data_IF_748920669671
#
_entry.id   IF_748920669671
#
_cell.length_a   1.000
_cell.length_b   1.000
_cell.length_c   1.000
_cell.angle_alpha   90.00
_cell.angle_beta   90.00
_cell.angle_gamma   90.00
#
_symmetry.space_group_name_H-M   'P 1'
#
loop_
_entity.id
_entity.type
_entity.pdbx_description
1 polymer ?
#
# COMPACT_ATOMS: atom_id res chain seq x y z
N UNK A 1 12.95 10.42 -1.19
CA UNK A 1 12.44 10.25 -0.19
C UNK A 1 12.60 9.87 0.59
N UNK A 2 12.94 10.54 2.59
CA UNK A 2 12.85 9.31 3.03
C UNK A 2 11.52 8.35 4.10
N UNK A 3 11.41 7.07 3.98
CA UNK A 3 9.85 6.84 4.16
C UNK A 3 10.48 6.05 5.27
N UNK A 4 8.57 5.82 6.32
CA UNK A 4 8.87 5.05 7.41
C UNK A 4 7.31 4.50 7.13
N UNK A 5 7.66 2.71 7.24
CA UNK A 5 6.30 1.74 7.16
C UNK A 5 6.05 1.77 9.03
N UNK A 6 4.75 1.99 9.05
CA UNK A 6 4.05 1.58 10.07
C UNK A 6 3.52 -0.26 10.01
N UNK A 7 4.33 -1.20 10.57
CA UNK A 7 3.71 -2.56 10.86
C UNK A 7 3.11 -2.63 12.09
N UNK A 8 1.89 -2.57 12.05
CA UNK A 8 1.11 -2.92 13.40
C UNK A 8 0.07 -3.57 13.38
N UNK A 9 -0.71 -4.09 14.44
CA UNK A 9 -1.20 -5.36 14.24
C UNK A 9 -3.35 -4.46 14.51
N UNK A 10 -3.63 -5.22 13.23
CA UNK A 10 -5.22 -4.32 13.12
C UNK A 10 -6.17 -4.93 14.21
N UNK A 11 -6.77 -4.10 15.01
CA UNK A 11 -8.28 -5.01 15.65
C UNK A 11 -8.92 -5.26 14.71
N UNK A 12 -9.53 -6.78 14.94
CA UNK A 12 -10.26 -6.89 14.11
C UNK A 12 -12.27 -6.56 14.25
N UNK A 13 -12.69 -5.75 13.12
CA UNK A 13 -13.45 -5.05 13.24
C UNK A 13 -14.33 -3.70 14.40
N UNK A 14 -13.02 -2.98 14.80
CA UNK A 14 -13.11 -2.22 15.73
C UNK A 14 -12.33 -0.75 15.17
N UNK A 15 -13.25 0.07 14.24
CA UNK A 15 -12.94 1.25 13.99
C UNK A 15 -12.13 1.94 14.73
N UNK A 16 -12.69 2.43 15.86
CA UNK A 16 -12.16 3.47 16.94
C UNK A 16 -10.88 3.06 17.31
N UNK A 17 -11.13 1.89 17.71
CA UNK A 17 -9.36 1.24 18.85
C UNK A 17 -8.91 1.48 17.40
N UNK A 18 -8.79 1.13 16.56
CA UNK A 18 -7.93 1.52 14.96
C UNK A 18 -7.41 2.63 14.35
N UNK A 19 -7.71 3.77 14.31
CA UNK A 19 -7.47 5.02 14.54
C UNK A 19 -6.99 5.34 15.92
N UNK A 20 -7.64 5.24 16.56
CA UNK A 20 -6.54 5.73 18.05
C UNK A 20 -4.99 4.99 18.09
N UNK A 21 -4.98 3.36 17.75
CA UNK A 21 -3.24 2.90 17.58
C UNK A 21 -2.73 4.01 16.55
N UNK A 22 -3.25 4.01 15.07
CA UNK A 22 -2.52 4.89 14.00
C UNK A 22 -1.95 6.37 15.01
N UNK A 23 -3.58 7.13 16.00
CA UNK A 23 -2.67 8.05 16.36
C UNK A 23 -1.97 8.21 17.43
N UNK A 24 -1.65 7.34 17.76
CA UNK A 24 -0.77 6.55 18.88
C UNK A 24 0.45 6.22 18.27
N UNK A 25 0.54 5.80 17.14
CA UNK A 25 1.78 5.05 16.62
C UNK A 25 2.67 6.82 15.71
N UNK A 26 1.82 7.48 15.17
CA UNK A 26 1.75 8.91 14.98
C UNK A 26 2.64 9.57 16.06
N UNK A 27 2.22 9.42 17.53
CA UNK A 27 2.68 10.55 18.86
C UNK A 27 3.85 9.76 19.15
N UNK A 28 4.22 8.35 18.83
CA UNK A 28 5.06 7.75 19.81
C UNK A 28 6.67 7.75 18.79
N UNK A 29 6.06 7.65 17.01
CA UNK A 29 7.31 7.70 16.45
C UNK A 29 8.02 8.66 15.75
N UNK A 30 9.52 8.99 15.94
CA UNK A 30 9.97 10.03 15.66
C UNK A 30 9.80 10.30 14.21
N UNK A 31 9.22 10.97 13.52
CA UNK A 31 9.00 11.20 12.06
C UNK A 31 9.45 12.74 11.36
N UNK A 32 10.57 13.10 12.17
CA UNK A 32 11.58 14.39 12.13
C UNK A 32 12.41 14.18 10.68
N UNK A 33 12.29 15.01 10.12
CA UNK A 33 13.11 14.28 8.54
C UNK A 33 12.42 13.30 7.85
N UNK A 34 11.29 12.49 8.04
CA UNK A 34 10.42 11.74 6.97
C UNK A 34 9.72 12.62 6.11
N UNK A 35 9.73 11.63 4.87
CA UNK A 35 8.59 12.10 4.09
C UNK A 35 7.79 12.00 3.54
N UNK A 36 7.84 10.32 3.92
CA UNK A 36 5.85 9.50 3.62
C UNK A 36 6.10 8.74 4.75
N UNK A 37 5.21 8.18 5.27
CA UNK A 37 4.75 7.61 6.24
C UNK A 37 3.75 6.57 5.81
N UNK A 38 3.81 5.30 5.75
CA UNK A 38 2.69 4.04 5.22
C UNK A 38 2.11 2.99 6.27
N UNK A 39 0.83 3.12 6.12
CA UNK A 39 0.09 2.12 6.86
C UNK A 39 -0.21 1.04 5.66
N UNK A 40 -1.03 -0.05 6.62
CA UNK A 40 -0.97 -1.50 6.12
C UNK A 40 -2.62 -0.92 5.54
N UNK A 41 -3.15 -2.42 4.62
CA UNK A 41 -4.42 -2.70 3.77
C UNK A 41 -5.86 -2.80 5.23
N UNK A 42 -6.74 -2.18 4.68
CA UNK A 42 -8.05 -2.35 5.51
C UNK A 42 -8.09 -1.99 7.16
N UNK A 43 -6.97 -0.77 7.45
CA UNK A 43 -6.75 -0.93 9.31
C UNK A 43 -7.67 -0.24 9.68
N UNK A 44 -8.58 0.09 9.03
CA UNK A 44 -9.91 0.52 10.13
C UNK A 44 -11.08 -0.78 10.76
N UNK A 45 -11.43 -1.92 9.88
CA UNK A 45 -11.49 -2.74 10.05
C UNK A 45 -10.94 -3.96 10.36
N UNK A 46 -9.93 -4.19 9.84
CA UNK A 46 -9.75 -5.91 9.07
C UNK A 46 -10.46 -5.99 8.00
N UNK A 47 -10.56 -7.15 8.00
CA UNK A 47 -10.88 -8.38 7.23
C UNK A 47 -12.41 -8.81 8.14
N UNK A 48 -13.34 -7.70 8.66
CA UNK A 48 -14.30 -8.00 9.49
C UNK A 48 -15.65 -7.95 8.35
N UNK A 49 -15.42 -8.83 7.05
CA UNK A 49 -16.45 -8.30 5.88
C UNK A 49 -17.86 -9.13 6.24
N UNK A 50 -18.34 -9.69 6.79
CA UNK A 50 -19.61 -9.97 7.06
C UNK A 50 -20.51 -8.94 7.95
N UNK A 51 -19.55 -7.76 8.64
CA UNK A 51 -19.93 -6.60 8.98
C UNK A 51 -19.63 -5.77 8.59
N UNK A 52 -18.98 -5.42 7.42
CA UNK A 52 -18.32 -4.66 6.18
C UNK A 52 -19.82 -3.10 6.08
N UNK A 53 -20.60 -3.46 5.52
CA UNK A 53 -22.22 -2.84 5.66
C UNK A 53 -22.09 -1.56 6.87
N UNK A 54 -21.63 -2.23 7.93
CA UNK A 54 -21.58 -1.14 9.30
C UNK A 54 -20.50 -0.44 9.63
N UNK A 55 -19.33 -0.82 9.20
CA UNK A 55 -18.42 -0.52 9.57
C UNK A 55 -17.81 0.32 8.76
N UNK A 56 -17.52 0.13 7.31
CA UNK A 56 -17.09 0.53 6.19
C UNK A 56 -17.23 2.53 6.69
N UNK A 57 -16.31 3.33 6.37
CA UNK A 57 -15.68 4.39 5.68
C UNK A 57 -17.28 5.28 4.69
N UNK A 58 -17.47 6.52 4.66
CA UNK A 58 -18.37 6.93 4.13
C UNK A 58 -17.36 7.94 3.50
N UNK A 59 -17.30 8.09 1.92
CA UNK A 59 -16.13 9.02 1.36
C UNK A 59 -15.27 9.11 1.99
N UNK A 60 -14.14 7.98 2.26
CA UNK A 60 -12.88 7.79 3.26
C UNK A 60 -13.41 8.60 5.30
N UNK A 61 -14.43 9.00 5.92
CA UNK A 61 -14.45 9.69 6.49
C UNK A 61 -15.14 8.77 7.39
N UNK A 62 -14.35 8.30 8.87
CA UNK A 62 -13.74 9.66 9.47
C UNK A 62 -12.19 8.98 9.05
N UNK A 63 -11.99 8.34 8.62
CA UNK A 63 -10.34 8.00 8.11
C UNK A 63 -9.31 9.17 7.86
N UNK A 64 -10.02 9.70 6.38
CA UNK A 64 -9.00 10.50 5.54
C UNK A 64 -9.16 12.04 6.51
N UNK A 65 -9.77 12.65 7.37
CA UNK A 65 -9.90 13.32 8.32
C UNK A 65 -8.95 13.42 8.95
N UNK A 66 -9.15 12.49 10.10
CA UNK A 66 -7.81 11.89 11.32
C UNK A 66 -6.36 11.54 9.92
N UNK A 67 -6.52 11.19 8.69
CA UNK A 67 -4.84 11.09 8.12
C UNK A 67 -4.43 12.42 8.05
N UNK A 68 -5.50 13.38 7.38
CA UNK A 68 -5.38 14.69 7.01
C UNK A 68 -4.72 15.70 8.60
N UNK A 69 -5.20 15.51 9.81
CA UNK A 69 -4.72 16.25 10.59
C UNK A 69 -3.32 15.57 11.23
N UNK A 70 -3.13 13.98 10.93
CA UNK A 70 -1.70 13.93 11.58
C UNK A 70 -0.80 14.15 10.39
N UNK A 71 -1.14 14.00 8.69
CA UNK A 71 -0.26 15.00 8.11
C UNK A 71 0.08 16.31 7.92
N UNK A 72 -0.66 17.40 8.50
CA UNK A 72 -0.36 18.22 8.62
C UNK A 72 0.03 18.37 10.13
N UNK A 73 0.07 17.93 10.90
CA UNK A 73 0.64 17.88 12.25
C UNK A 73 1.56 17.30 12.86
N UNK A 74 2.80 16.36 11.51
CA UNK A 74 3.58 15.69 11.73
C UNK A 74 4.65 16.86 10.40
N UNK A 75 3.92 17.03 9.66
CA UNK A 75 4.40 17.80 8.18
C UNK A 75 5.28 16.33 6.88
N UNK A 76 4.38 15.47 6.69
CA UNK A 76 4.67 14.59 6.56
C UNK A 76 3.65 14.19 5.52
N UNK A 77 4.10 13.66 4.21
CA UNK A 77 3.10 12.57 3.70
C UNK A 77 2.64 11.31 4.12
N UNK A 78 1.29 10.64 3.65
CA UNK A 78 0.77 9.69 4.57
C UNK A 78 0.14 8.53 3.21
N UNK A 79 0.97 7.57 3.23
CA UNK A 79 0.19 6.60 1.71
C UNK A 79 -0.82 5.78 2.98
N UNK A 80 -2.03 6.28 2.97
CA UNK A 80 -2.77 6.04 4.38
C UNK A 80 -3.60 4.42 4.09
N UNK A 81 -2.80 3.19 3.79
CA UNK A 81 -3.03 1.92 3.69
C UNK A 81 -4.54 1.64 2.54
N UNK A 82 -5.13 1.55 3.12
CA UNK A 82 -6.91 1.22 2.79
C UNK A 82 -7.28 1.21 3.62
N UNK A 83 -8.91 1.01 3.27
CA UNK A 83 -9.97 1.12 4.37
C UNK A 83 -10.99 0.62 3.67
N UNK A 84 -12.54 -0.27 4.09
CA UNK A 84 -13.43 -0.76 3.96
C UNK A 84 -14.20 0.67 3.59
N UNK A 85 -14.63 1.16 2.38
CA UNK A 85 -15.14 2.41 2.15
C UNK A 85 -16.86 2.63 1.09
N UNK A 86 -17.68 2.53 1.30
CA UNK A 86 -18.58 3.12 0.78
C UNK A 86 -18.37 4.53 0.12
N UNK A 87 -17.96 4.26 -1.27
CA UNK A 87 -17.63 6.02 -2.33
C UNK A 87 -19.04 6.28 -2.73
N UNK A 88 -20.02 5.81 -3.02
CA UNK A 88 -21.05 6.63 -3.72
C UNK A 88 -22.48 6.12 -3.31
N UNK A 89 -23.75 6.07 -3.87
CA UNK A 89 -24.97 5.69 -3.08
C UNK A 89 -25.34 3.86 -3.64
N UNK A 90 -24.85 3.22 -4.49
CA UNK A 90 -25.23 2.10 -4.91
C UNK A 90 -25.22 1.24 -3.82
N UNK A 91 -24.68 1.73 -2.78
CA UNK A 91 -24.71 0.64 -1.67
C UNK A 91 -23.71 -0.33 -1.60
N UNK A 92 -22.90 0.03 -2.62
CA UNK A 92 -21.24 -1.26 -2.41
C UNK A 92 -20.49 -0.59 -1.76
N UNK A 93 -19.58 -1.62 -1.09
CA UNK A 93 -18.37 -1.17 -0.58
C UNK A 93 -16.93 -1.67 -1.25
N UNK A 94 -16.26 -0.94 -1.03
CA UNK A 94 -14.89 -1.13 -1.67
C UNK A 94 -13.34 -0.93 -1.06
N UNK A 95 -12.16 -1.71 -1.13
CA UNK A 95 -11.38 -1.62 -0.62
C UNK A 95 -10.43 -0.54 -0.96
N UNK A 96 -10.25 0.82 -0.14
CA UNK A 96 -10.08 2.03 -0.68
C UNK A 96 -8.66 2.26 -0.11
N UNK A 97 -7.32 2.01 -0.93
CA UNK A 97 -6.57 2.88 -0.63
C UNK A 97 -6.47 4.50 -0.75
N UNK A 98 -5.83 5.41 -0.32
CA UNK A 98 -5.64 6.92 -0.38
C UNK A 98 -4.34 7.31 -0.08
N UNK A 99 -3.86 8.44 -0.72
CA UNK A 99 -2.88 9.32 -0.38
C UNK A 99 -3.06 10.95 0.03
N UNK A 100 -2.43 10.94 1.33
CA UNK A 100 -2.32 12.39 1.76
C UNK A 100 -1.51 13.14 1.43
N UNK A 101 -1.43 14.51 1.14
CA UNK A 101 -0.27 15.39 1.29
C UNK A 101 0.12 16.31 2.37
N UNK A 102 1.44 16.25 2.75
CA UNK A 102 1.41 17.40 4.12
C UNK A 102 0.88 18.30 4.42
N UNK A 103 0.44 19.10 3.61
CA UNK A 103 -0.94 19.83 3.57
C UNK A 103 -2.35 19.66 4.04
N UNK A 104 -2.78 18.38 3.96
CA UNK A 104 -3.58 17.54 4.15
C UNK A 104 -4.78 17.58 3.29
N UNK A 105 -3.94 17.61 2.10
CA UNK A 105 -4.85 17.19 0.67
C UNK A 105 -5.13 15.80 0.64
N UNK A 106 -6.44 15.20 0.19
CA UNK A 106 -6.34 13.97 -0.71
C UNK A 106 -5.55 14.33 -2.38
N UNK A 107 -4.76 13.63 -2.51
CA UNK A 107 -4.01 13.75 -3.57
C UNK A 107 -3.82 12.30 -4.76
N UNK A 108 -4.72 11.51 -3.86
CA UNK A 108 -4.85 10.31 -4.41
C UNK A 108 -5.67 9.05 -3.87
N UNK A 109 -6.60 8.25 -4.55
CA UNK A 109 -7.33 7.46 -4.31
C UNK A 109 -7.48 5.69 -5.13
N UNK A 110 -7.52 4.57 -4.89
CA UNK A 110 -7.44 3.98 -5.55
C UNK A 110 -8.20 2.80 -4.91
N UNK A 111 -9.21 1.98 -5.76
CA UNK A 111 -10.18 1.25 -5.01
C UNK A 111 -9.90 -0.14 -6.16
N UNK A 112 -9.20 -1.39 -4.77
CA UNK A 112 -8.74 -2.91 -5.42
C UNK A 112 -9.58 -3.18 -6.30
N UNK A 113 -9.14 -3.60 -7.11
CA UNK A 113 -9.85 -4.15 -8.84
C UNK A 113 -9.32 -5.92 -8.75
N UNK A 114 -8.79 -6.00 -8.21
CA UNK A 114 -8.31 -7.62 -7.96
C UNK A 114 -8.50 -8.35 -6.14
N UNK A 115 -10.02 -8.72 -6.76
CA UNK A 115 -10.66 -8.84 -5.14
C UNK A 115 -10.16 -10.55 -5.01
N UNK A 116 -9.86 -11.01 -3.83
CA UNK A 116 -9.89 -12.27 -3.62
C UNK A 116 -10.73 -13.13 -2.96
N UNK A 117 -10.58 -13.70 -4.06
CA UNK A 117 -11.80 -15.35 -3.84
C UNK A 117 -11.72 -15.97 -2.84
N UNK A 118 -10.64 -16.22 -2.55
CA UNK A 118 -10.38 -17.03 -1.24
C UNK A 118 -10.45 -16.92 -0.03
N UNK A 119 -10.91 -15.30 0.37
CA UNK A 119 -10.91 -14.77 1.51
C UNK A 119 -13.04 -14.53 1.58
N UNK A 120 -12.92 -14.47 0.24
CA UNK A 120 -14.87 -14.34 0.05
C UNK A 120 -15.16 -13.11 -0.60
N UNK A 121 -14.05 -12.14 -0.38
CA UNK A 121 -14.27 -10.74 -0.91
C UNK A 121 -15.03 -10.40 -1.85
N UNK A 122 -15.34 -10.87 -2.82
CA UNK A 122 -16.67 -10.56 -3.94
C UNK A 122 -17.74 -10.98 -3.24
N UNK A 123 -18.20 -11.47 -2.22
CA UNK A 123 -19.25 -11.48 -1.50
C UNK A 123 -19.84 -10.33 -0.80
N UNK A 124 -18.70 -9.74 -0.54
CA UNK A 124 -19.05 -8.55 0.49
C UNK A 124 -18.23 -7.22 -0.28
N UNK A 125 -17.50 -7.16 -1.24
CA UNK A 125 -16.40 -5.96 -1.99
C UNK A 125 -16.61 -5.95 -3.16
N UNK A 126 -17.12 -4.88 -3.84
CA UNK A 126 -16.97 -4.58 -4.62
C UNK A 126 -16.11 -3.99 -5.43
N UNK A 127 -15.28 -5.03 -7.07
CA UNK A 127 -13.90 -4.20 -7.50
C UNK A 127 -14.15 -3.06 -7.93
N UNK A 128 -13.05 -2.09 -7.81
CA UNK A 128 -12.82 -1.08 -8.78
C UNK A 128 -13.07 -0.82 -9.86
N UNK A 129 -13.72 0.27 -10.23
CA UNK A 129 -13.84 -0.04 -12.13
C UNK A 129 -13.03 1.19 -12.88
N UNK A 130 -12.13 2.07 -11.92
CA UNK A 130 -11.57 2.86 -12.20
C UNK A 130 -9.95 2.38 -12.67
N UNK A 131 -9.53 2.93 -13.41
CA UNK A 131 -8.04 1.96 -13.88
C UNK A 131 -7.12 3.04 -12.53
N UNK A 132 -6.20 1.89 -12.74
CA UNK A 132 -5.09 2.50 -11.57
C UNK A 132 -3.78 3.31 -12.42
N UNK A 133 -3.86 4.40 -11.41
CA UNK A 133 -2.68 5.22 -12.58
C UNK A 133 -1.69 6.02 -10.95
N UNK A 134 -1.00 6.68 -11.73
CA UNK A 134 0.23 7.00 -10.67
C UNK A 134 -0.27 8.38 -10.29
N UNK A 135 0.98 8.95 -8.71
CA UNK A 135 0.24 10.39 -8.12
C UNK A 135 1.88 10.75 -8.15
N UNK A 136 1.69 11.92 -7.63
CA UNK A 136 2.97 12.79 -7.45
C UNK A 136 3.45 13.22 -6.14
N UNK A 137 4.28 13.42 -5.15
CA UNK A 137 4.55 13.84 -4.28
C UNK A 137 5.97 14.31 -4.28
N UNK A 138 6.34 15.59 -4.36
CA UNK A 138 7.36 16.58 -4.11
C UNK A 138 8.19 16.04 -5.36
N UNK A 139 7.55 16.40 -6.28
CA UNK A 139 7.85 16.24 -7.85
C UNK A 139 8.42 14.67 -8.31
N UNK A 140 8.27 13.65 -7.60
CA UNK A 140 8.63 12.27 -7.78
C UNK A 140 7.23 11.56 -8.16
N UNK A 141 6.78 10.98 -8.84
CA UNK A 141 5.74 9.78 -9.35
C UNK A 141 6.34 8.42 -8.80
N UNK A 142 4.90 8.19 -7.98
CA UNK A 142 4.51 7.21 -7.58
C UNK A 142 3.44 6.39 -7.79
N UNK A 143 3.22 4.65 -7.91
CA UNK A 143 1.96 4.03 -7.45
C UNK A 143 2.13 3.57 -6.61
N UNK A 144 0.17 3.02 -6.49
CA UNK A 144 -0.14 2.06 -5.41
C UNK A 144 -1.03 0.95 -5.24
N UNK A 145 -0.91 0.18 -4.77
CA UNK A 145 -1.82 -1.00 -5.05
C UNK A 145 -2.36 -1.73 -3.74
N UNK A 146 -3.08 -2.76 -3.67
CA UNK A 146 -3.75 -3.27 -2.71
C UNK A 146 -3.24 -4.71 -2.55
N UNK A 147 -2.62 -5.20 -1.53
CA UNK A 147 -2.50 -6.61 -1.66
C UNK A 147 -2.51 -7.50 -2.91
N UNK A 148 -3.56 -8.30 -3.12
CA UNK A 148 -3.94 -9.44 -4.23
C UNK A 148 -3.35 -8.69 -5.43
N UNK A 149 -3.41 -7.16 -5.67
CA UNK A 149 -2.86 -6.65 -7.11
C UNK A 149 -1.62 -7.24 -6.98
N UNK A 150 -0.79 -7.23 -5.89
CA UNK A 150 0.51 -8.06 -5.92
C UNK A 150 1.25 -9.19 -6.98
N UNK A 151 -0.28 -10.15 -7.31
CA UNK A 151 -0.02 -11.31 -8.02
C UNK A 151 0.04 -10.51 -9.50
N UNK A 152 -0.12 -9.68 -9.89
CA UNK A 152 -0.61 -9.22 -11.53
C UNK A 152 0.26 -8.19 -11.69
N UNK A 153 1.47 -8.43 -12.92
CA UNK A 153 2.91 -8.11 -13.22
C UNK A 153 2.35 -6.71 -14.18
N UNK A 154 0.86 -7.25 -14.67
CA UNK A 154 0.63 -6.03 -15.56
C UNK A 154 0.30 -4.72 -15.10
N UNK A 155 -0.07 -4.41 -13.66
CA UNK A 155 -0.62 -3.22 -13.11
C UNK A 155 1.10 -2.79 -12.90
N UNK A 156 1.78 -2.84 -12.29
CA UNK A 156 3.13 -2.77 -11.87
C UNK A 156 3.77 -1.87 -13.05
N UNK A 157 4.10 -2.90 -14.59
CA UNK A 157 3.99 -2.26 -15.54
C UNK A 157 3.56 -0.88 -16.24
N UNK A 158 2.37 -0.96 -16.09
CA UNK A 158 1.85 0.34 -16.65
C UNK A 158 2.17 1.12 -15.44
N UNK A 159 2.18 1.23 -14.43
CA UNK A 159 2.48 2.02 -13.67
C UNK A 159 3.70 2.53 -13.66
N UNK A 160 5.06 1.52 -13.71
CA UNK A 160 6.13 1.91 -13.90
C UNK A 160 6.60 3.00 -15.61
N UNK A 161 5.78 2.18 -16.21
CA UNK A 161 5.52 2.70 -17.72
C UNK A 161 5.06 4.33 -17.77
N UNK A 162 4.40 4.83 -16.84
CA UNK A 162 3.51 5.97 -16.76
C UNK A 162 4.25 6.72 -15.80
N UNK A 163 5.82 6.13 -15.86
CA UNK A 163 7.16 7.05 -14.89
C UNK A 163 7.58 6.59 -13.91
N UNK A 164 6.22 5.84 -12.47
CA UNK A 164 6.59 5.46 -11.30
C UNK A 164 7.92 5.00 -11.06
N UNK A 165 8.97 5.67 -10.09
CA UNK A 165 9.76 5.50 -9.38
C UNK A 165 9.86 4.12 -8.35
N UNK A 166 8.65 4.39 -7.94
CA UNK A 166 8.55 3.40 -6.31
C UNK A 166 7.09 3.17 -6.63
N UNK A 167 6.31 2.03 -6.61
CA UNK A 167 4.99 1.39 -5.97
C UNK A 167 5.31 0.85 -4.66
N UNK A 168 3.91 1.87 -3.81
CA UNK A 168 3.63 1.35 -2.57
C UNK A 168 2.63 0.24 -3.14
N UNK A 169 3.02 -1.07 -2.00
CA UNK A 169 1.89 -2.08 -1.50
C UNK A 169 1.48 -2.24 -0.50
N UNK A 170 0.29 -2.09 -0.29
CA UNK A 170 0.05 -2.02 1.10
C UNK A 170 -1.12 -3.30 1.08
N UNK A 171 -1.28 -4.43 2.65
CA UNK A 171 -1.52 -5.47 2.41
C UNK A 171 -2.12 -6.15 3.90
N UNK A 172 -2.99 -6.66 3.90
CA UNK A 172 -3.08 -8.21 5.05
C UNK A 172 -2.96 -9.44 4.55
N UNK A 173 -1.61 -10.01 4.06
CA UNK A 173 -1.16 -10.80 3.67
C UNK A 173 -0.87 -11.50 4.63
N UNK A 174 -1.64 -13.13 4.10
CA UNK A 174 -1.55 -14.34 5.16
C UNK A 174 -0.02 -14.97 5.16
N UNK A 175 0.34 -15.27 6.20
CA UNK A 175 1.53 -16.00 6.96
C UNK A 175 1.58 -17.28 5.82
N UNK A 176 0.50 -18.32 5.53
CA UNK A 176 0.49 -19.30 4.67
C UNK A 176 1.20 -19.13 3.47
N UNK A 177 1.12 -17.72 3.01
CA UNK A 177 1.37 -17.83 1.41
C UNK A 177 2.84 -16.44 2.28
N UNK A 178 3.16 -16.39 2.84
CA UNK A 178 5.04 -15.91 3.30
C UNK A 178 6.14 -15.57 2.18
N UNK A 179 5.85 -16.81 1.44
CA UNK A 179 6.99 -17.18 0.55
C UNK A 179 6.59 -16.52 -1.04
N UNK A 180 5.49 -15.99 -1.06
CA UNK A 180 5.02 -15.15 -1.97
C UNK A 180 4.89 -13.84 -1.84
N UNK A 181 4.89 -13.24 -1.10
CA UNK A 181 5.13 -12.20 -0.20
C UNK A 181 6.01 -11.49 -0.95
N UNK A 182 7.60 -11.85 -0.29
CA UNK A 182 8.52 -11.51 -0.33
C UNK A 182 9.16 -11.96 -2.14
N UNK A 183 9.47 -13.32 -2.41
CA UNK A 183 9.32 -13.49 -3.81
C UNK A 183 8.58 -12.17 -5.04
N UNK A 184 7.35 -12.13 -4.93
CA UNK A 184 6.77 -11.48 -5.27
C UNK A 184 7.10 -10.12 -5.38
N UNK A 185 7.37 -9.44 -4.40
CA UNK A 185 7.65 -7.98 -4.30
C UNK A 185 9.45 -7.94 -4.63
N UNK A 186 9.99 -8.60 -4.20
CA UNK A 186 11.65 -8.59 -5.15
C UNK A 186 11.58 -8.69 -6.63
N UNK A 187 10.27 -9.56 -7.13
CA UNK A 187 9.76 -9.72 -8.38
C UNK A 187 9.85 -8.44 -9.19
N UNK A 188 9.03 -7.78 -8.40
CA UNK A 188 8.23 -6.24 -9.01
C UNK A 188 9.12 -5.09 -8.80
N UNK A 189 9.98 -5.46 -8.06
CA UNK A 189 11.46 -4.43 -7.68
C UNK A 189 12.21 -4.67 -9.01
N UNK A 190 12.72 -5.88 -9.34
CA UNK A 190 13.85 -6.14 -10.07
C UNK A 190 13.16 -5.61 -11.81
N UNK A 191 11.90 -6.29 -11.92
CA UNK A 191 11.33 -6.80 -12.90
C UNK A 191 11.03 -4.86 -13.89
N UNK A 192 10.53 -4.05 -12.73
CA UNK A 192 10.28 -2.96 -13.12
C UNK A 192 11.58 -1.76 -12.86
N UNK A 193 12.95 -2.23 -12.44
CA UNK A 193 13.42 -1.21 -12.07
C UNK A 193 13.08 -0.19 -10.96
N UNK A 194 12.85 -0.10 -9.79
CA UNK A 194 11.76 0.85 -9.49
C UNK A 194 11.73 0.65 -7.77
N UNK A 195 11.69 1.38 -6.65
CA UNK A 195 11.57 0.65 -5.73
C UNK A 195 10.28 -0.18 -5.09
N UNK A 196 10.14 -1.07 -4.25
CA UNK A 196 9.29 -1.24 -3.63
C UNK A 196 9.11 -1.02 -2.51
N UNK A 197 7.88 -0.15 -1.66
CA UNK A 197 7.59 -0.12 -0.44
C UNK A 197 6.41 -1.08 0.01
N UNK A 198 6.56 -2.11 1.03
CA UNK A 198 5.42 -2.58 1.14
C UNK A 198 4.97 -3.23 2.77
N UNK A 199 3.95 -2.37 2.58
CA UNK A 199 2.98 -2.49 4.46
C UNK A 199 2.31 -3.26 4.42
N UNK A 200 2.39 -4.11 5.46
CA UNK A 200 1.57 -5.31 5.46
C UNK A 200 0.98 -5.35 7.49
N UNK A 201 0.22 -5.67 7.85
CA UNK A 201 0.11 -6.18 9.37
C UNK A 201 0.45 -7.09 9.70
N UNK A 202 0.67 -8.10 10.72
CA UNK A 202 0.82 -8.67 11.06
C UNK A 202 0.17 -9.56 12.57
N UNK A 203 0.80 -11.07 12.97
CA UNK A 203 0.14 -11.35 13.96
C UNK A 203 -1.45 -12.31 13.71
N UNK A 204 -1.95 -12.93 14.25
CA UNK A 204 -3.47 -13.58 14.37
C UNK A 204 -4.58 -12.42 14.54
N UNK A 205 -5.33 -12.27 13.55
CA UNK A 205 -6.56 -11.73 13.60
C UNK A 205 -7.96 -12.26 13.47
N UNK A 206 -8.40 -12.54 14.04
CA UNK A 206 -9.83 -13.73 14.29
C UNK A 206 -9.22 -14.97 14.21
N UNK A 207 -9.76 -15.22 12.68
CA UNK A 207 -9.21 -17.05 12.07
C UNK A 207 -7.82 -17.02 11.30
N UNK A 208 -7.38 -16.03 11.04
CA UNK A 208 -6.25 -15.96 10.18
C UNK A 208 -4.88 -15.30 10.95
N UNK A 209 -3.84 -15.83 10.12
CA UNK A 209 -2.32 -14.94 10.87
C UNK A 209 -1.80 -14.52 9.95
N UNK A 210 -1.53 -13.11 9.67
CA UNK A 210 -0.84 -12.57 8.34
C UNK A 210 0.56 -12.60 8.74
N UNK A 211 1.09 -11.98 7.55
CA UNK A 211 3.30 -12.71 7.87
C UNK A 211 3.71 -11.61 8.26
N UNK A 212 3.62 -9.98 8.56
CA UNK A 212 3.82 -8.68 8.76
C UNK A 212 4.72 -8.83 7.68
N UNK A 213 6.54 -8.71 7.98
CA UNK A 213 7.49 -8.11 7.06
C UNK A 213 7.33 -7.34 6.02
N UNK A 214 6.33 -6.24 6.97
CA UNK A 214 7.02 -4.79 5.80
C UNK A 214 8.09 -4.33 5.12
N UNK A 215 8.44 -4.25 4.43
CA UNK A 215 9.84 -4.38 3.63
C UNK A 215 10.25 -2.92 3.17
N UNK A 216 11.18 -2.41 2.62
CA UNK A 216 11.32 -1.53 1.43
C UNK A 216 12.87 -2.11 0.66
N UNK A 217 12.20 -2.21 -0.56
CA UNK A 217 13.25 -2.92 -1.64
C UNK A 217 13.51 -1.94 -2.63
N UNK A 218 14.97 -2.22 -3.12
CA UNK A 218 15.62 -1.18 -3.73
C UNK A 218 15.28 -1.78 -5.49
N UNK A 219 15.16 -0.71 -6.25
CA UNK A 219 15.42 -1.49 -7.82
C UNK A 219 16.02 -2.05 -8.22
N UNK A 220 17.25 -2.87 -7.83
CA UNK A 220 17.99 -4.44 -8.31
C UNK A 220 17.35 -4.97 -7.30
N UNK A 221 16.54 -5.60 -6.36
CA UNK A 221 15.87 -6.18 -5.69
C UNK A 221 16.66 -6.41 -4.41
N UNK A 222 17.21 -5.77 -3.86
CA UNK A 222 18.49 -5.62 -2.62
C UNK A 222 17.20 -5.34 -1.66
N UNK A 223 16.68 -5.61 -0.86
CA UNK A 223 16.09 -5.52 0.90
C UNK A 223 17.16 -4.42 1.51
N UNK A 224 16.61 -3.42 1.80
CA UNK A 224 17.02 -2.19 2.46
C UNK A 224 16.67 -2.25 4.22
N UNK A 225 15.54 -2.60 4.32
CA UNK A 225 15.57 -2.91 5.71
C UNK A 225 13.87 -3.57 5.47
N UNK A 226 13.66 -4.75 6.79
CA UNK A 226 12.47 -5.45 6.68
C UNK A 226 12.21 -5.74 8.04
N UNK A 227 10.47 -5.85 8.15
CA UNK A 227 9.81 -5.85 10.01
C UNK A 227 9.84 -7.86 10.11
N UNK A 228 10.14 -8.36 11.09
CA UNK A 228 9.58 -9.57 11.33
C UNK A 228 8.32 -9.96 11.11
N UNK A 229 8.21 -11.00 11.48
CA UNK A 229 6.76 -11.55 11.07
C UNK A 229 5.40 -11.65 12.77
N UNK A 230 6.22 -11.03 13.22
CA UNK A 230 5.86 -11.42 14.87
C UNK A 230 5.35 -10.27 15.83
N UNK A 231 5.58 -8.95 15.57
CA UNK A 231 5.91 -8.06 15.94
C UNK A 231 5.67 -6.77 15.62
N UNK A 232 5.33 -6.04 16.48
CA UNK A 232 5.17 -4.64 15.85
C UNK A 232 5.99 -3.70 15.67
N UNK A 233 6.30 -3.22 14.59
CA UNK A 233 7.88 -2.98 13.42
C UNK A 233 7.63 -2.03 12.95
N UNK A 234 8.70 -0.87 13.03
CA UNK A 234 8.90 0.04 12.10
C UNK A 234 10.15 -0.26 11.22
N UNK A 235 9.55 0.13 9.49
CA UNK A 235 10.51 -0.14 8.86
C UNK A 235 10.98 0.78 8.02
N UNK A 236 12.57 1.29 7.99
CA UNK A 236 12.47 3.08 7.25
C UNK A 236 13.53 2.55 6.54
N UNK A 237 13.84 3.53 5.16
CA UNK A 237 14.21 3.13 4.61
C UNK A 237 14.51 4.80 2.97
N UNK A 238 14.94 4.70 2.35
CA UNK A 238 14.98 5.91 1.09
C UNK A 238 14.67 5.64 -0.39
N UNK A 239 13.76 6.25 -1.03
CA UNK A 239 13.58 6.16 -2.36
C UNK A 239 14.79 7.22 -2.70
N UNK A 240 15.37 6.77 -3.91
CA UNK A 240 16.30 7.91 -5.04
C UNK A 240 15.56 7.74 -6.47
N UNK A 241 15.46 8.89 -7.00
CA UNK A 241 14.68 8.39 -8.47
C UNK A 241 16.17 8.60 -9.05
N UNK A 242 17.18 9.39 -8.40
CA UNK A 242 18.43 9.03 -9.91
C UNK A 242 19.15 7.65 -9.98
N UNK A 243 18.73 6.91 -8.94
CA UNK A 243 19.39 5.60 -8.59
C UNK A 243 18.39 4.40 -9.51
N UNK A 244 17.31 5.06 -9.67
CA UNK A 244 16.64 3.77 -10.45
C UNK A 244 16.52 4.90 -12.40
N UNK A 245 17.03 6.21 -12.28
CA UNK A 245 17.63 6.33 -13.60
C UNK A 245 18.65 5.21 -13.55
N UNK A 246 19.97 5.79 -13.36
CA UNK A 246 21.11 4.79 -12.99
C UNK A 246 20.54 2.92 -13.69
N UNK A 247 19.99 2.96 -12.65
CA UNK A 247 19.32 1.09 -12.92
C UNK A 247 18.89 1.11 -14.65
N UNK A 248 17.76 1.76 -14.29
CA UNK A 248 17.18 1.74 -15.93
C UNK A 248 18.26 1.78 -17.50
N UNK A 249 19.38 2.85 -17.04
CA UNK A 249 20.52 3.20 -17.77
C UNK A 249 21.13 1.80 -17.88
N UNK A 250 21.62 1.11 -17.00
CA UNK A 250 22.51 0.13 -16.75
C UNK A 250 22.20 -1.16 -17.55
N UNK A 251 21.05 -1.23 -17.32
CA UNK A 251 19.70 -2.48 -18.00
C UNK A 251 18.65 -1.81 -18.92
N UNK A 252 19.05 -1.54 -19.85
CA UNK A 252 17.73 -0.99 -21.03
C UNK A 252 16.43 -2.10 -21.11
N UNK A 253 15.98 -3.01 -20.10
CA UNK A 253 15.24 -3.90 -20.35
C UNK A 253 13.98 -3.19 -21.02
N UNK A 254 13.16 -2.08 -20.80
CA UNK A 254 12.11 -1.28 -21.70
C UNK A 254 12.30 -0.84 -22.95
N UNK A 255 13.18 -0.29 -23.34
CA UNK A 255 13.88 0.01 -24.49
C UNK A 255 14.07 -1.45 -25.43
N UNK A 256 14.33 -2.81 -25.01
CA UNK A 256 14.74 -3.95 -25.31
C UNK A 256 13.14 -4.74 -25.31
N UNK A 257 12.26 -3.77 -24.82
CA UNK A 257 10.83 -5.04 -24.75
C UNK A 257 10.04 -4.57 -26.27
N UNK A 258 9.68 -6.25 -26.46
CA UNK A 258 9.08 -6.20 -28.00
C UNK A 258 7.30 -6.23 -27.92
N UNK A 259 7.02 -4.93 -27.88
CA UNK A 259 5.58 -4.64 -27.37
C UNK A 259 4.61 -5.69 -28.83
N UNK A 260 4.71 -5.61 -29.79
CA UNK A 260 4.30 -6.31 -31.09
C UNK A 260 3.94 -7.45 -30.58
N UNK A 261 4.58 -8.41 -29.80
CA UNK A 261 5.18 -9.16 -29.59
C UNK A 261 3.99 -10.22 -28.54
N UNK A 262 3.49 -9.48 -28.23
CA UNK A 262 2.85 -9.95 -26.61
C UNK A 262 1.29 -9.84 -27.05
N UNK A 263 0.32 -10.27 -26.80
CA UNK A 263 -1.78 -10.09 -26.79
C UNK A 263 -1.94 -9.26 -25.39
N UNK A 264 -1.40 -8.99 -24.27
CA UNK A 264 -1.94 -8.60 -23.38
C UNK A 264 -0.98 -7.30 -22.95
N UNK A 265 0.01 -7.06 -23.14
CA UNK A 265 0.89 -6.20 -22.48
C UNK A 265 1.81 -5.61 -23.83
#
# INVERSE_FOLDING_TARGET
MNIKILQFKVTYGDVDSNIEKVKTLFEKEDLIGMDIVVLPEMWTTGYDLENVDRLACRSLEPAKAVISELAVKYNVNIVAGSVANAIDDTGDIYNTAFVIDRSGGLVYQYSKIHLVPMLNEPEYLAGGTDKVDTFELEGETFGLVICYDLRFPELFRDLTMKGATAIFVVAEWPLARKKHWETLLKARAIENQGYIIASNTYGEIADQTFAGRSMIIGPFGDVEDEADDSSEAVVTGATEGKEVDRIRKEVPIFDSRKREMYHFL
#
